data_IF_114988279285
#
_entry.id   IF_114988279285
#
_cell.length_a   1.000
_cell.length_b   1.000
_cell.length_c   1.000
_cell.angle_alpha   90.00
_cell.angle_beta   90.00
_cell.angle_gamma   90.00
#
_symmetry.space_group_name_H-M   'P 1'
#
loop_
_entity.id
_entity.type
_entity.pdbx_description
1 polymer ?
#
# COMPACT_ATOMS: atom_id res chain seq x y z
N UNK A 1 -4.33 41.22 13.76
CA UNK A 1 -6.03 40.63 13.29
C UNK A 1 -5.28 39.18 12.99
N UNK A 2 -5.53 38.02 13.01
CA UNK A 2 -5.35 36.25 12.95
C UNK A 2 -5.66 36.51 11.28
N UNK A 3 -4.81 35.49 10.58
CA UNK A 3 -4.96 36.28 9.14
C UNK A 3 -4.76 33.96 8.91
N UNK A 4 -5.50 33.40 7.98
CA UNK A 4 -5.39 32.27 7.84
C UNK A 4 -5.28 31.97 6.24
N UNK A 5 -4.23 31.09 5.98
CA UNK A 5 -4.17 30.29 5.01
C UNK A 5 -4.03 29.06 4.73
N UNK A 6 -4.26 28.31 3.31
CA UNK A 6 -3.80 27.04 3.46
C UNK A 6 -2.56 26.03 3.68
N UNK A 7 -2.44 25.56 4.25
CA UNK A 7 -0.72 24.77 3.79
C UNK A 7 -0.42 23.93 2.84
N UNK A 8 0.03 23.93 1.75
CA UNK A 8 0.28 24.03 1.37
C UNK A 8 0.95 22.50 0.90
N UNK A 9 1.19 21.60 2.25
CA UNK A 9 1.49 20.33 2.36
C UNK A 9 0.31 19.64 2.86
N UNK A 10 -0.83 19.63 3.58
CA UNK A 10 -1.67 19.31 3.81
C UNK A 10 -3.00 19.48 3.93
N UNK A 11 -2.99 21.40 3.10
CA UNK A 11 -4.30 21.61 2.81
C UNK A 11 -5.14 22.36 4.07
N UNK A 12 -4.28 21.88 5.13
CA UNK A 12 -5.09 22.07 6.47
C UNK A 12 -5.09 23.85 6.95
N UNK A 13 -6.28 24.54 7.50
CA UNK A 13 -5.95 26.12 7.73
C UNK A 13 -4.77 26.27 8.83
N UNK A 14 -3.90 27.46 8.35
CA UNK A 14 -2.92 27.62 9.43
C UNK A 14 -3.20 29.04 9.84
N UNK A 15 -3.31 29.25 11.06
CA UNK A 15 -3.72 30.82 11.53
C UNK A 15 -2.02 31.12 12.65
N UNK A 16 -2.06 32.34 11.56
CA UNK A 16 -0.81 33.02 12.33
C UNK A 16 -1.21 34.60 12.83
N UNK A 17 -0.20 35.17 13.38
CA UNK A 17 -0.61 36.41 14.27
C UNK A 17 0.50 37.27 13.52
N UNK A 18 0.02 38.38 13.22
CA UNK A 18 1.01 39.34 12.26
C UNK A 18 1.79 40.24 13.21
N UNK A 19 2.50 39.59 14.23
CA UNK A 19 3.06 40.70 15.43
C UNK A 19 4.44 40.09 15.32
N UNK A 20 4.96 39.41 14.17
CA UNK A 20 6.38 38.76 15.00
C UNK A 20 7.29 39.40 13.31
N UNK A 21 7.88 41.13 14.06
CA UNK A 21 8.81 41.47 13.54
C UNK A 21 9.95 40.44 13.16
N UNK A 22 10.47 39.61 12.09
CA UNK A 22 12.03 38.90 11.81
C UNK A 22 11.77 38.76 10.54
N UNK A 23 12.90 38.48 9.69
CA UNK A 23 13.50 38.38 8.37
C UNK A 23 12.52 37.40 8.20
N UNK A 24 12.41 35.95 8.55
CA UNK A 24 11.47 35.14 8.28
C UNK A 24 10.25 34.91 8.94
N UNK A 25 9.18 35.19 8.44
CA UNK A 25 8.00 34.74 8.85
C UNK A 25 7.53 33.16 8.42
N UNK A 26 8.06 32.26 9.14
CA UNK A 26 7.38 31.39 9.30
C UNK A 26 6.38 30.35 10.44
N UNK A 27 5.42 30.20 9.68
CA UNK A 27 4.40 29.47 10.39
C UNK A 27 4.75 27.90 10.60
N UNK A 28 3.75 27.48 11.66
CA UNK A 28 3.98 25.86 11.78
C UNK A 28 2.50 25.61 11.39
N UNK A 29 2.16 24.53 10.91
CA UNK A 29 1.07 24.03 10.36
C UNK A 29 0.88 23.06 11.45
N UNK A 30 -0.37 23.42 11.87
CA UNK A 30 -0.99 22.74 13.40
C UNK A 30 -1.45 21.38 12.95
N UNK A 31 -1.33 20.71 12.13
CA UNK A 31 -1.73 19.30 11.20
C UNK A 31 -0.66 18.39 11.21
N UNK A 32 -0.25 18.89 10.11
CA UNK A 32 1.03 18.12 9.60
C UNK A 32 2.45 18.82 9.90
N UNK A 33 2.71 19.19 11.30
CA UNK A 33 3.83 20.06 12.07
C UNK A 33 4.90 20.40 11.01
N UNK A 34 4.83 21.10 9.98
CA UNK A 34 5.68 21.60 8.43
C UNK A 34 5.93 22.76 8.93
N UNK A 35 6.92 23.40 9.14
CA UNK A 35 7.74 24.58 8.53
C UNK A 35 7.46 24.94 7.65
N UNK A 36 6.76 26.07 7.34
CA UNK A 36 5.88 27.27 6.19
C UNK A 36 6.42 28.44 6.25
N UNK A 37 6.92 28.68 5.05
CA UNK A 37 7.22 30.26 5.08
C UNK A 37 5.37 30.98 4.69
N UNK A 38 5.22 31.83 5.53
CA UNK A 38 3.84 32.77 5.08
C UNK A 38 4.18 33.93 3.37
N UNK A 39 2.62 33.08 2.91
CA UNK A 39 3.00 33.87 1.35
C UNK A 39 3.45 35.21 1.24
N UNK A 40 3.93 35.71 0.53
CA UNK A 40 4.41 36.78 0.71
C UNK A 40 3.10 38.20 0.42
N UNK A 41 2.24 37.59 -0.24
CA UNK A 41 0.69 38.70 -0.30
C UNK A 41 0.18 38.75 1.13
N UNK A 42 0.62 38.10 1.83
CA UNK A 42 0.04 38.07 3.44
C UNK A 42 0.88 38.79 4.30
N UNK A 43 1.91 39.20 3.36
CA UNK A 43 3.29 39.90 4.51
C UNK A 43 3.19 41.39 4.43
N UNK A 44 2.55 41.88 3.84
CA UNK A 44 2.11 43.42 3.59
C UNK A 44 4.06 43.93 2.72
N UNK A 45 4.87 43.53 2.05
CA UNK A 45 5.76 43.38 1.35
C UNK A 45 5.23 43.41 0.08
N UNK A 46 5.96 44.73 -0.71
CA UNK A 46 6.04 44.69 -2.17
C UNK A 46 6.84 43.54 -2.89
N UNK A 47 6.19 42.94 -3.67
CA UNK A 47 7.17 41.92 -4.54
C UNK A 47 8.62 42.63 -4.58
N UNK A 48 9.25 41.70 -4.40
CA UNK A 48 10.74 42.14 -4.99
C UNK A 48 10.68 41.02 -6.18
N UNK A 49 11.56 41.86 -7.09
CA UNK A 49 11.56 41.39 -8.82
C UNK A 49 12.83 40.88 -8.57
N UNK A 50 12.85 39.45 -8.44
CA UNK A 50 14.34 38.47 -8.30
C UNK A 50 14.62 39.11 -10.20
N UNK A 51 15.75 40.05 -10.10
CA UNK A 51 16.18 40.15 -11.42
C UNK A 51 17.59 38.94 -11.53
N UNK A 52 17.08 38.26 -12.62
CA UNK A 52 17.84 37.02 -13.25
C UNK A 52 19.58 36.95 -12.54
N UNK A 53 20.26 36.29 -12.27
CA UNK A 53 20.87 35.77 -11.70
C UNK A 53 21.75 35.21 -13.33
N UNK A 54 22.15 35.99 -13.38
CA UNK A 54 23.37 36.16 -15.13
C UNK A 54 24.78 35.15 -14.45
N UNK A 55 24.53 34.04 -14.43
CA UNK A 55 25.55 32.83 -14.06
C UNK A 55 26.92 33.25 -15.00
N UNK A 56 27.81 33.87 -14.98
CA UNK A 56 28.55 33.92 -16.37
C UNK A 56 29.87 32.60 -15.96
N UNK A 57 29.52 31.76 -17.21
CA UNK A 57 30.16 30.58 -17.11
C UNK A 57 31.87 30.87 -17.61
N UNK A 58 32.23 32.06 -17.64
CA UNK A 58 33.36 31.69 -18.10
C UNK A 58 34.71 31.51 -17.59
N UNK A 59 34.77 30.96 -16.24
CA UNK A 59 35.69 30.61 -15.17
C UNK A 59 35.89 29.87 -14.25
N UNK A 60 35.80 28.44 -14.87
CA UNK A 60 35.79 27.34 -13.95
C UNK A 60 36.21 26.13 -14.76
N UNK A 61 37.68 26.19 -15.25
CA UNK A 61 38.19 24.84 -15.74
C UNK A 61 38.63 23.68 -14.74
N UNK A 62 37.20 23.20 -13.97
CA UNK A 62 38.01 22.14 -13.24
C UNK A 62 37.40 21.10 -13.78
N UNK A 63 38.24 20.21 -13.20
CA UNK A 63 38.19 17.95 -14.09
C UNK A 63 36.92 17.70 -13.61
N UNK A 64 35.90 18.05 -12.84
CA UNK A 64 34.90 17.90 -12.44
C UNK A 64 33.55 17.94 -13.84
N UNK A 65 33.70 19.12 -14.35
CA UNK A 65 32.72 19.45 -16.13
C UNK A 65 33.08 18.75 -16.70
N UNK A 66 34.35 18.29 -16.85
CA UNK A 66 34.92 17.33 -17.78
C UNK A 66 34.26 15.69 -17.80
N UNK A 67 34.23 15.35 -16.44
CA UNK A 67 33.70 14.20 -16.24
C UNK A 67 32.15 13.94 -16.11
N UNK A 68 31.48 15.56 -15.91
CA UNK A 68 29.59 15.16 -15.79
C UNK A 68 29.51 15.03 -17.20
N UNK A 69 30.16 15.86 -18.46
CA UNK A 69 30.21 15.87 -19.74
C UNK A 69 30.03 14.24 -20.42
N UNK A 70 31.05 13.67 -19.56
CA UNK A 70 31.38 12.54 -20.25
C UNK A 70 30.10 10.96 -20.22
N UNK A 71 29.71 11.49 -18.54
CA UNK A 71 28.70 10.46 -18.28
C UNK A 71 27.50 10.70 -19.03
N UNK A 72 27.19 12.10 -19.68
CA UNK A 72 25.79 12.32 -19.78
C UNK A 72 25.50 11.79 -21.63
N UNK A 73 26.92 12.38 -22.29
CA UNK A 73 27.17 12.19 -23.61
C UNK A 73 27.08 10.86 -24.15
N UNK A 74 28.01 10.09 -23.39
CA UNK A 74 28.39 8.53 -23.77
C UNK A 74 26.76 7.97 -24.32
N UNK A 75 25.96 7.21 -23.08
CA UNK A 75 24.85 7.09 -23.38
C UNK A 75 23.66 7.57 -24.52
N UNK A 76 24.00 8.59 -24.59
CA UNK A 76 22.63 9.22 -25.35
C UNK A 76 23.55 9.09 -27.24
N UNK A 77 24.92 9.14 -27.02
CA UNK A 77 25.29 8.62 -28.37
C UNK A 77 24.94 6.77 -28.38
N UNK A 78 24.91 6.41 -27.53
CA UNK A 78 24.62 4.53 -27.41
C UNK A 78 23.54 4.79 -28.36
N UNK A 79 22.25 5.16 -27.56
CA UNK A 79 20.45 4.98 -28.35
C UNK A 79 20.59 5.26 -29.43
N UNK A 80 21.24 6.17 -30.22
CA UNK A 80 21.25 6.85 -31.65
C UNK A 80 21.69 6.24 -32.45
N UNK A 81 23.06 5.72 -31.79
CA UNK A 81 23.17 4.34 -32.73
C UNK A 81 22.82 3.19 -33.06
N UNK A 82 22.36 2.83 -31.88
CA UNK A 82 21.08 1.71 -31.69
C UNK A 82 20.27 1.73 -32.70
N UNK A 83 19.20 2.94 -32.24
CA UNK A 83 18.08 3.29 -33.46
C UNK A 83 18.73 3.49 -35.28
N UNK A 84 19.64 3.93 -34.86
CA UNK A 84 19.62 3.68 -37.19
C UNK A 84 20.24 2.36 -37.12
N UNK A 85 20.78 1.66 -36.45
CA UNK A 85 21.01 0.03 -36.27
C UNK A 85 19.77 -0.77 -36.73
N UNK A 86 18.78 -0.27 -35.90
CA UNK A 86 17.19 -1.20 -36.30
C UNK A 86 16.68 -0.56 -37.19
N UNK A 87 16.30 0.80 -37.95
CA UNK A 87 16.01 1.33 -38.49
C UNK A 87 16.35 0.59 -40.50
N UNK A 88 17.70 0.08 -40.27
CA UNK A 88 18.20 -0.03 -41.68
C UNK A 88 18.29 -1.69 -41.99
N UNK A 89 17.46 -2.47 -41.09
CA UNK A 89 17.01 -3.74 -41.45
C UNK A 89 15.53 -4.34 -41.82
N UNK A 90 15.16 -2.94 -41.52
CA UNK A 90 13.10 -3.30 -42.23
C UNK A 90 13.03 -2.90 -43.37
N UNK A 91 13.52 -2.25 -44.11
CA UNK A 91 13.46 -1.65 -45.81
C UNK A 91 13.10 -2.82 -46.77
N UNK A 92 14.10 -3.92 -46.35
CA UNK A 92 13.89 -4.95 -47.82
C UNK A 92 12.98 -6.04 -47.54
N UNK A 93 11.83 -6.46 -46.59
CA UNK A 93 11.20 -7.22 -46.73
C UNK A 93 9.66 -7.18 -46.75
N UNK A 94 9.51 -6.11 -47.53
CA UNK A 94 7.96 -5.55 -47.68
C UNK A 94 7.46 -5.79 -48.68
N UNK A 95 8.70 -5.58 -50.24
CA UNK A 95 8.38 -5.66 -51.18
C UNK A 95 7.98 -6.82 -52.36
N UNK A 96 7.38 -7.87 -51.65
CA UNK A 96 7.25 -9.28 -52.23
C UNK A 96 6.07 -10.43 -52.01
N UNK A 97 5.21 -9.58 -51.40
CA UNK A 97 3.77 -10.41 -51.37
C UNK A 97 2.54 -9.59 -51.71
N UNK A 98 2.49 -9.65 -53.11
CA UNK A 98 1.33 -9.35 -54.01
C UNK A 98 0.18 -11.04 -54.08
N UNK A 99 -0.38 -10.77 -52.87
CA UNK A 99 -1.02 -12.24 -52.65
C UNK A 99 -3.19 -11.95 -52.75
N UNK A 100 -3.52 -12.91 -53.81
CA UNK A 100 -4.70 -12.41 -54.29
C UNK A 100 -5.72 -12.47 -53.36
N UNK A 101 -6.98 -11.17 -53.10
CA UNK A 101 -7.71 -11.10 -52.17
C UNK A 101 -8.60 -12.46 -52.82
N UNK A 102 -8.75 -13.65 -51.80
CA UNK A 102 -10.50 -14.19 -52.27
C UNK A 102 -11.39 -14.15 -51.43
N UNK A 103 -12.03 -13.40 -51.88
CA UNK A 103 -13.76 -13.26 -51.02
C UNK A 103 -14.22 -14.49 -50.55
N UNK A 104 -14.23 -15.39 -49.57
CA UNK A 104 -15.42 -16.53 -49.32
C UNK A 104 -16.60 -16.28 -49.14
N UNK A 105 -17.98 -16.92 -50.25
CA UNK A 105 -19.11 -16.55 -49.69
C UNK A 105 -19.63 -16.24 -48.29
N UNK A 106 -20.70 -15.51 -48.70
CA UNK A 106 -21.60 -15.23 -47.18
C UNK A 106 -22.24 -16.65 -46.83
N UNK A 107 -22.31 -16.70 -45.54
CA UNK A 107 -22.97 -17.95 -45.32
C UNK A 107 -24.64 -17.17 -45.22
N UNK A 108 -25.77 -18.17 -45.26
CA UNK A 108 -27.23 -17.72 -45.37
C UNK A 108 -27.62 -17.69 -43.98
N UNK A 109 -28.74 -16.23 -43.41
CA UNK A 109 -29.29 -15.59 -42.05
C UNK A 109 -30.23 -16.96 -42.54
N UNK A 110 -30.50 -18.00 -40.68
CA UNK A 110 -31.67 -18.15 -40.05
C UNK A 110 -30.77 -18.88 -38.99
N UNK A 111 -31.66 -18.68 -38.26
CA UNK A 111 -32.07 -19.12 -36.62
C UNK A 111 -32.05 -17.99 -35.72
N UNK A 112 -32.79 -17.51 -35.07
CA UNK A 112 -33.19 -16.75 -33.55
C UNK A 112 -32.81 -18.29 -32.62
N UNK A 113 -31.78 -18.60 -32.16
CA UNK A 113 -31.34 -19.14 -31.04
C UNK A 113 -32.11 -18.53 -29.53
N UNK A 114 -32.49 -18.74 -28.76
CA UNK A 114 -32.76 -17.98 -27.18
C UNK A 114 -31.19 -17.40 -26.82
N UNK A 115 -31.42 -16.21 -26.63
CA UNK A 115 -30.25 -15.35 -26.05
C UNK A 115 -30.37 -16.10 -24.31
N UNK A 116 -29.23 -16.62 -24.46
CA UNK A 116 -28.18 -17.10 -23.30
C UNK A 116 -28.04 -15.33 -22.49
N UNK A 117 -28.76 -15.55 -21.26
CA UNK A 117 -28.54 -14.08 -20.84
C UNK A 117 -26.92 -14.97 -19.84
N UNK A 118 -25.80 -14.44 -20.42
CA UNK A 118 -24.87 -14.28 -19.52
C UNK A 118 -24.98 -12.95 -18.63
N UNK A 119 -25.46 -13.58 -17.77
CA UNK A 119 -25.21 -12.99 -16.21
C UNK A 119 -23.90 -12.82 -15.95
N UNK A 120 -23.20 -11.59 -15.81
CA UNK A 120 -22.63 -11.39 -14.87
C UNK A 120 -23.05 -11.85 -13.73
N UNK A 121 -22.99 -12.17 -12.95
CA UNK A 121 -23.09 -12.50 -11.05
C UNK A 121 -22.14 -11.09 -11.05
N UNK A 122 -23.21 -10.22 -10.34
CA UNK A 122 -22.20 -8.87 -9.64
C UNK A 122 -22.38 -9.83 -8.32
N UNK A 123 -21.37 -9.75 -7.63
CA UNK A 123 -21.32 -10.55 -6.13
C UNK A 123 -21.83 -9.38 -5.57
N UNK A 124 -22.95 -10.50 -5.32
CA UNK A 124 -24.27 -10.05 -4.26
C UNK A 124 -23.85 -9.64 -2.60
N UNK A 125 -23.60 -8.22 -2.52
CA UNK A 125 -23.35 -7.69 -0.97
C UNK A 125 -24.03 -8.36 -0.16
N UNK A 126 -24.81 -9.48 -0.11
CA UNK A 126 -25.81 -10.22 0.29
C UNK A 126 -24.91 -10.78 1.92
N UNK A 127 -23.27 -11.12 1.33
CA UNK A 127 -22.53 -11.19 2.64
C UNK A 127 -21.58 -10.39 3.32
N UNK A 128 -21.40 -9.07 2.98
CA UNK A 128 -21.02 -7.82 3.49
C UNK A 128 -22.07 -6.54 4.01
N UNK A 129 -22.40 -6.22 4.51
CA UNK A 129 -23.01 -4.83 5.01
C UNK A 129 -21.84 -3.88 5.86
N UNK A 130 -21.79 -3.00 4.58
CA UNK A 130 -21.27 -0.86 5.44
C UNK A 130 -21.89 -0.77 6.29
N UNK A 131 -21.09 -0.81 7.50
CA UNK A 131 -22.14 0.25 8.72
C UNK A 131 -21.24 1.34 8.70
N UNK A 132 -19.77 1.79 8.03
CA UNK A 132 -19.20 3.32 8.36
C UNK A 132 -18.49 3.75 6.76
N UNK A 133 -18.13 4.27 6.14
CA UNK A 133 -17.69 4.88 5.17
C UNK A 133 -17.40 5.89 5.12
N UNK A 134 -16.05 6.40 5.37
CA UNK A 134 -15.08 7.50 5.43
C UNK A 134 -14.29 8.15 5.04
N UNK A 135 -14.00 9.13 4.57
CA UNK A 135 -12.85 9.90 3.58
C UNK A 135 -12.85 10.41 2.44
N UNK A 136 -11.57 10.98 1.43
CA UNK A 136 -12.39 11.18 0.75
C UNK A 136 -10.85 11.69 -0.60
N UNK A 137 -10.80 11.77 -1.64
CA UNK A 137 -9.41 12.05 -2.74
C UNK A 137 -8.98 13.47 -1.94
N UNK A 138 -7.67 13.27 -1.24
CA UNK A 138 -7.16 14.91 -1.26
C UNK A 138 -5.61 15.14 0.17
N UNK A 139 -5.41 15.26 0.58
CA UNK A 139 -4.54 15.23 1.77
C UNK A 139 -4.94 16.07 2.89
N UNK A 140 -5.62 16.33 2.89
CA UNK A 140 -6.54 17.42 4.09
C UNK A 140 -6.63 16.36 5.28
N UNK A 141 -7.15 16.66 6.89
CA UNK A 141 -7.50 15.86 7.66
C UNK A 141 -8.41 14.84 7.24
N UNK A 142 -8.76 13.94 7.20
CA UNK A 142 -9.86 12.50 6.59
C UNK A 142 -9.80 12.51 5.30
N UNK A 143 -8.76 13.20 4.75
CA UNK A 143 -8.56 12.62 3.23
C UNK A 143 -7.26 12.28 2.85
N UNK A 144 -7.17 10.93 1.70
CA UNK A 144 -6.36 10.38 0.96
C UNK A 144 -5.96 10.68 -0.07
N UNK A 145 -5.08 10.09 -0.34
CA UNK A 145 -4.44 9.74 -1.72
C UNK A 145 -4.55 8.40 -1.89
N UNK A 146 -3.58 7.79 -0.96
CA UNK A 146 -3.48 6.17 -1.49
C UNK A 146 -3.38 5.67 0.14
N UNK A 147 -4.23 5.21 0.94
CA UNK A 147 -4.50 4.40 1.50
C UNK A 147 -4.25 3.15 1.52
N UNK A 148 -3.11 2.95 2.04
CA UNK A 148 -2.91 0.83 1.94
C UNK A 148 -2.77 0.43 3.23
N UNK A 149 -2.25 1.05 4.02
CA UNK A 149 -2.31 0.50 5.96
C UNK A 149 -3.06 1.01 6.69
N UNK A 150 -3.90 -0.14 7.30
CA UNK A 150 -5.18 -0.31 8.04
C UNK A 150 -4.73 -0.60 9.75
N UNK A 151 -4.68 -0.01 10.97
CA UNK A 151 -4.98 -0.72 11.87
C UNK A 151 -5.82 -0.08 12.97
N UNK A 152 -6.30 -1.28 13.99
CA UNK A 152 -7.22 -0.93 14.94
C UNK A 152 -6.60 -1.42 16.47
N UNK A 153 -7.23 -0.25 17.27
CA UNK A 153 -6.38 -0.96 18.72
C UNK A 153 -7.79 -1.60 19.58
N UNK A 154 -7.92 -2.10 20.28
CA UNK A 154 -8.76 -2.20 21.30
C UNK A 154 -9.80 -1.26 22.12
N UNK A 155 -9.81 0.24 21.34
CA UNK A 155 -9.97 1.03 21.74
C UNK A 155 -10.95 1.86 20.56
N UNK A 156 -10.82 1.28 19.24
CA UNK A 156 -11.64 1.35 18.28
C UNK A 156 -10.78 2.64 17.54
N UNK A 157 -9.83 2.99 18.04
CA UNK A 157 -9.13 3.99 16.91
C UNK A 157 -8.69 3.08 16.13
N UNK A 158 -8.72 3.90 15.25
CA UNK A 158 -8.14 3.54 13.63
C UNK A 158 -7.43 4.42 13.03
N UNK A 159 -6.04 3.56 12.61
CA UNK A 159 -5.10 4.50 12.18
C UNK A 159 -5.06 3.82 10.32
N UNK A 160 -5.00 4.81 9.95
CA UNK A 160 -5.06 4.95 8.41
C UNK A 160 -3.15 5.33 8.16
N UNK A 161 -2.36 4.47 7.13
CA UNK A 161 -0.91 4.91 6.62
C UNK A 161 -1.80 5.03 5.22
N UNK A 162 -0.80 6.51 4.25
CA UNK A 162 -0.72 6.42 3.29
C UNK A 162 0.85 5.81 2.36
N UNK A 163 0.40 5.22 1.42
CA UNK A 163 1.91 4.37 0.96
C UNK A 163 2.85 5.17 0.84
N UNK A 164 2.64 6.32 0.23
CA UNK A 164 3.93 7.16 -0.22
C UNK A 164 3.54 8.67 0.87
N UNK A 165 4.18 9.25 1.48
CA UNK A 165 4.64 10.30 2.19
C UNK A 165 4.27 10.05 3.67
N UNK A 166 3.98 9.21 3.84
CA UNK A 166 4.85 8.87 5.56
C UNK A 166 3.35 9.29 6.14
N UNK A 167 2.71 9.54 5.96
CA UNK A 167 1.67 10.45 6.68
C UNK A 167 0.18 8.81 7.37
N UNK A 168 0.25 9.03 9.01
CA UNK A 168 -0.65 8.26 9.04
C UNK A 168 -1.87 9.10 9.99
N UNK A 169 -2.96 8.89 9.33
CA UNK A 169 -4.17 9.50 9.85
C UNK A 169 -5.04 8.77 11.44
N UNK A 170 -5.38 9.05 12.29
CA UNK A 170 -6.15 8.60 13.22
C UNK A 170 -7.41 9.08 13.68
N UNK A 171 -8.54 8.20 13.56
CA UNK A 171 -10.00 8.02 14.02
C UNK A 171 -9.94 8.10 15.28
N UNK A 172 -11.65 7.79 15.53
CA UNK A 172 -12.39 7.25 16.27
C UNK A 172 -13.00 6.31 15.67
N UNK A 173 -14.05 5.71 16.90
CA UNK A 173 -14.63 4.16 16.21
C UNK A 173 -15.51 4.77 15.57
N UNK A 174 -16.08 6.07 15.32
CA UNK A 174 -17.51 6.27 14.15
C UNK A 174 -16.88 6.97 13.06
N UNK A 175 -14.72 7.13 13.07
CA UNK A 175 -14.14 7.32 11.79
C UNK A 175 -14.32 9.18 11.96
N UNK A 176 -14.32 9.65 13.17
CA UNK A 176 -14.18 11.05 13.03
C UNK A 176 -12.51 11.36 13.26
N UNK A 177 -11.68 12.29 12.66
CA UNK A 177 -10.34 12.50 12.65
C UNK A 177 -10.06 12.90 13.87
N UNK A 178 -9.15 12.41 14.30
CA UNK A 178 -8.77 12.77 15.62
C UNK A 178 -7.25 13.67 15.65
N UNK A 179 -6.25 12.79 15.24
CA UNK A 179 -4.84 13.71 14.87
C UNK A 179 -4.56 12.97 13.38
N UNK A 180 -3.05 13.44 13.32
CA UNK A 180 -2.11 12.68 12.42
C UNK A 180 -0.56 12.93 12.53
N UNK A 181 0.28 11.91 12.17
CA UNK A 181 1.57 12.51 12.61
C UNK A 181 2.31 11.32 11.34
N UNK A 182 3.46 11.59 11.56
CA UNK A 182 4.50 10.96 9.93
C UNK A 182 5.75 10.25 10.42
N UNK A 183 5.72 9.78 9.63
CA UNK A 183 6.97 8.79 9.15
C UNK A 183 8.14 8.90 8.39
N UNK A 184 9.19 8.78 7.95
CA UNK A 184 9.76 9.20 6.75
C UNK A 184 9.21 9.22 5.28
N UNK A 185 9.05 10.66 5.03
CA UNK A 185 8.00 10.64 3.91
C UNK A 185 8.38 10.26 2.59
N UNK A 186 9.86 10.19 1.99
CA UNK A 186 10.51 9.42 1.47
C UNK A 186 10.09 8.22 1.43
N UNK A 187 10.07 6.89 1.99
CA UNK A 187 10.11 5.54 1.88
C UNK A 187 8.60 5.49 2.10
N UNK A 188 7.83 4.24 1.39
CA UNK A 188 7.23 3.77 1.70
C UNK A 188 7.03 3.15 2.82
N UNK A 189 5.41 3.26 3.11
CA UNK A 189 4.85 2.48 3.96
C UNK A 189 4.34 0.89 3.82
N UNK A 190 5.12 0.07 4.05
CA UNK A 190 4.27 -1.30 3.30
C UNK A 190 4.03 -1.92 4.22
N UNK A 191 4.27 -1.98 5.87
CA UNK A 191 2.84 -2.88 6.71
C UNK A 191 2.46 -1.92 7.80
N UNK A 192 1.37 -2.22 8.48
CA UNK A 192 0.90 -1.68 9.58
C UNK A 192 0.45 -2.27 10.69
N UNK A 193 0.56 -2.62 11.71
CA UNK A 193 -0.35 -3.10 13.12
C UNK A 193 -0.33 -1.93 14.34
N UNK A 194 -1.73 -2.37 14.81
CA UNK A 194 -1.41 -2.02 16.28
C UNK A 194 -1.80 -3.12 17.51
N UNK A 195 -1.44 -3.09 18.49
CA UNK A 195 -2.03 -3.77 19.60
C UNK A 195 -2.62 -3.40 20.53
N UNK A 196 -3.08 -3.74 20.71
CA UNK A 196 -4.10 -3.62 21.93
C UNK A 196 -4.46 -2.57 22.65
N UNK A 197 -3.38 -2.03 23.26
CA UNK A 197 -2.79 -0.78 24.10
C UNK A 197 -2.87 0.14 23.18
N UNK A 198 -2.70 0.42 21.67
CA UNK A 198 -2.65 1.69 20.84
C UNK A 198 -1.37 1.72 20.76
N UNK A 199 -0.52 0.85 20.57
CA UNK A 199 1.23 0.79 20.03
C UNK A 199 1.14 0.85 18.68
N UNK A 200 1.53 1.59 17.95
CA UNK A 200 1.52 1.40 16.15
C UNK A 200 2.87 0.56 15.85
N UNK A 201 2.73 -0.29 15.48
CA UNK A 201 4.21 -0.86 14.61
C UNK A 201 3.73 -0.38 13.06
N UNK A 202 5.10 -0.18 12.87
CA UNK A 202 5.19 0.38 11.48
C UNK A 202 6.38 -0.26 10.44
N UNK A 203 5.83 -0.79 9.55
CA UNK A 203 7.36 -1.39 8.37
C UNK A 203 7.65 -0.03 7.40
N UNK A 204 8.91 0.32 7.60
CA UNK A 204 9.12 1.26 6.10
C UNK A 204 10.63 0.74 6.12
N UNK A 205 11.15 1.20 4.88
CA UNK A 205 12.76 1.08 4.65
C UNK A 205 12.97 -0.83 5.40
N UNK A 206 12.43 -1.87 5.45
CA UNK A 206 12.47 -3.36 6.06
C UNK A 206 12.50 -2.92 7.41
N UNK A 207 12.31 -2.28 8.01
CA UNK A 207 12.52 -2.00 9.94
C UNK A 207 11.00 -2.11 10.31
N UNK A 208 11.00 -1.97 11.15
CA UNK A 208 9.88 -2.21 12.35
C UNK A 208 10.02 -1.42 13.31
N UNK A 209 9.63 0.33 13.38
CA UNK A 209 9.03 1.42 14.33
C UNK A 209 8.07 1.25 15.12
N UNK A 210 8.24 1.13 16.41
CA UNK A 210 6.83 1.31 17.64
C UNK A 210 6.57 2.59 17.47
N UNK A 211 5.62 3.04 17.75
CA UNK A 211 4.99 4.30 17.99
C UNK A 211 3.72 4.45 18.54
N UNK A 212 3.43 5.66 19.85
CA UNK A 212 2.45 5.87 20.57
C UNK A 212 1.32 5.90 19.29
N UNK A 213 -0.04 5.25 19.10
CA UNK A 213 -0.59 5.44 18.04
C UNK A 213 -1.44 6.97 18.00
N UNK A 214 -1.56 7.67 19.49
CA UNK A 214 -2.25 8.88 18.73
C UNK A 214 -1.54 10.23 18.98
N UNK A 215 0.16 10.09 19.27
CA UNK A 215 1.07 11.29 19.32
C UNK A 215 2.16 10.89 17.78
N UNK A 216 2.10 9.56 17.94
CA UNK A 216 3.05 9.25 16.76
C UNK A 216 4.50 9.16 17.51
N UNK A 217 4.80 9.63 18.54
CA UNK A 217 5.92 10.08 19.38
C UNK A 217 6.98 7.88 19.14
N UNK A 218 7.95 7.95 18.83
CA UNK A 218 9.15 6.90 18.79
C UNK A 218 9.05 6.20 19.70
N UNK A 219 8.55 4.51 19.87
CA UNK A 219 8.98 4.17 20.90
C UNK A 219 10.09 3.54 20.98
N UNK A 220 10.64 3.05 19.97
CA UNK A 220 11.69 2.35 19.80
C UNK A 220 11.14 1.63 18.07
N UNK A 221 12.90 0.83 17.88
CA UNK A 221 12.40 -0.31 16.65
C UNK A 221 12.08 -1.65 17.21
N UNK A 222 12.00 -3.44 16.41
CA UNK A 222 12.26 -4.62 17.23
C UNK A 222 13.18 -4.48 16.64
N UNK A 223 13.98 -5.49 17.17
CA UNK A 223 15.38 -5.61 16.98
C UNK A 223 15.23 -6.68 15.98
N UNK A 224 16.09 -7.22 15.05
CA UNK A 224 16.41 -8.66 14.14
C UNK A 224 17.88 -8.62 14.19
N UNK A 225 18.19 -9.53 14.07
CA UNK A 225 19.81 -10.16 14.19
C UNK A 225 20.20 -9.72 13.00
N UNK A 226 19.10 -10.12 11.53
CA UNK A 226 19.70 -10.20 10.13
C UNK A 226 19.25 -8.78 9.65
N UNK A 227 19.19 -7.86 10.52
CA UNK A 227 18.74 -6.61 10.20
C UNK A 227 17.69 -6.13 9.06
N UNK A 228 17.64 -5.19 8.02
CA UNK A 228 16.42 -5.01 7.59
C UNK A 228 15.56 -6.19 6.84
N UNK A 229 14.51 -5.93 5.99
CA UNK A 229 14.30 -6.44 5.22
C UNK A 229 12.90 -7.18 5.00
N UNK A 230 11.91 -5.95 6.51
CA UNK A 230 10.64 -6.52 6.71
C UNK A 230 9.67 -5.63 5.61
N UNK A 231 8.39 -6.72 5.57
CA UNK A 231 7.42 -6.21 4.39
C UNK A 231 6.15 -5.72 4.88
N UNK A 232 5.56 -6.88 5.94
CA UNK A 232 4.36 -6.72 6.55
C UNK A 232 4.77 -7.20 7.86
N UNK A 233 3.43 -6.95 8.81
CA UNK A 233 3.20 -6.71 10.32
C UNK A 233 2.00 -7.72 10.57
N UNK A 234 1.88 -7.97 11.76
CA UNK A 234 0.46 -8.47 12.29
C UNK A 234 0.59 -8.58 13.69
N UNK A 235 -0.26 -8.12 14.38
CA UNK A 235 -0.23 -8.38 15.97
C UNK A 235 -1.05 -9.65 16.06
N UNK A 236 -0.75 -10.76 16.93
CA UNK A 236 -1.37 -11.68 17.49
C UNK A 236 -2.42 -11.67 18.57
N UNK A 237 -3.20 -11.98 19.01
CA UNK A 237 -4.12 -12.40 20.37
C UNK A 237 -3.64 -12.26 21.10
N UNK A 238 -2.38 -12.91 21.21
CA UNK A 238 -1.52 -13.24 22.46
C UNK A 238 -0.31 -11.95 22.57
N UNK A 239 -0.54 -10.91 21.62
CA UNK A 239 0.76 -9.94 21.70
C UNK A 239 1.86 -10.16 21.19
N UNK A 240 1.90 -11.40 20.74
CA UNK A 240 2.92 -11.51 19.53
C UNK A 240 3.17 -10.97 18.20
N UNK A 241 4.33 -10.51 17.78
CA UNK A 241 4.33 -10.03 16.22
C UNK A 241 4.67 -11.44 15.61
N UNK A 242 4.39 -11.33 14.14
CA UNK A 242 4.24 -11.98 13.25
C UNK A 242 4.62 -10.85 11.99
N UNK A 243 5.55 -11.00 11.22
CA UNK A 243 6.35 -10.45 10.04
C UNK A 243 6.83 -11.17 8.84
N UNK A 244 6.39 -10.54 7.92
CA UNK A 244 7.34 -11.03 6.49
C UNK A 244 8.78 -10.29 6.60
N UNK A 245 9.60 -11.33 5.99
CA UNK A 245 10.95 -10.74 5.71
C UNK A 245 11.44 -11.16 4.33
N UNK A 246 11.99 -10.08 3.49
CA UNK A 246 11.70 -10.62 1.67
C UNK A 246 13.42 -10.45 1.47
N UNK A 247 14.22 -9.87 1.95
CA UNK A 247 15.80 -9.69 1.63
C UNK A 247 16.81 -10.99 1.26
N UNK A 248 16.50 -11.90 1.92
CA UNK A 248 17.08 -13.10 1.38
C UNK A 248 16.58 -14.29 0.47
N UNK A 249 15.27 -14.04 1.55
CA UNK A 249 14.14 -15.24 1.05
C UNK A 249 12.39 -14.86 1.48
N UNK A 250 11.56 -15.03 1.63
CA UNK A 250 10.03 -15.48 1.93
C UNK A 250 10.09 -15.89 3.26
N UNK A 251 10.94 -15.19 4.32
CA UNK A 251 11.04 -15.61 5.54
C UNK A 251 9.71 -14.87 5.83
N UNK A 252 9.09 -15.63 7.22
CA UNK A 252 8.50 -15.42 8.59
C UNK A 252 9.06 -15.47 9.25
N UNK A 253 8.97 -14.51 10.16
CA UNK A 253 9.45 -14.15 11.56
C UNK A 253 8.55 -13.91 12.97
N UNK A 254 8.26 -14.44 13.63
CA UNK A 254 7.38 -14.35 14.97
C UNK A 254 8.31 -13.64 16.07
N UNK A 255 7.97 -12.95 16.92
CA UNK A 255 8.13 -12.71 17.93
C UNK A 255 7.62 -12.41 19.11
N UNK A 256 7.69 -12.83 20.33
CA UNK A 256 6.92 -12.38 21.23
C UNK A 256 6.58 -10.95 21.80
N UNK A 257 5.70 -10.66 22.73
CA UNK A 257 4.85 -9.50 22.97
C UNK A 257 6.00 -8.64 23.56
N UNK A 258 7.50 -9.26 24.10
CA UNK A 258 8.22 -8.52 24.27
C UNK A 258 9.36 -8.04 22.85
N UNK A 259 8.85 -8.19 22.01
CA UNK A 259 9.73 -7.94 20.41
C UNK A 259 10.62 -9.25 20.54
N UNK A 260 11.20 -10.33 21.09
CA UNK A 260 12.41 -11.04 20.96
C UNK A 260 11.63 -11.91 19.92
N UNK A 261 12.46 -12.35 18.95
CA UNK A 261 12.59 -13.81 18.35
C UNK A 261 12.43 -15.13 18.74
N UNK A 262 10.80 -15.34 18.32
CA UNK A 262 10.96 -16.54 18.85
C UNK A 262 10.45 -17.66 17.84
N UNK A 263 10.49 -17.58 16.64
CA UNK A 263 11.00 -18.44 15.84
C UNK A 263 10.88 -17.84 14.60
N UNK A 264 11.63 -18.09 13.46
CA UNK A 264 11.75 -17.66 12.33
C UNK A 264 11.30 -19.17 11.23
N UNK A 265 10.37 -19.01 10.24
CA UNK A 265 10.29 -20.04 8.87
C UNK A 265 10.88 -19.34 7.88
N UNK A 266 12.03 -20.21 7.41
CA UNK A 266 12.83 -20.03 6.95
C UNK A 266 12.29 -20.44 5.28
N UNK A 267 12.62 -19.57 4.25
CA UNK A 267 12.01 -19.70 2.75
C UNK A 267 10.51 -20.00 2.79
N UNK A 268 9.48 -19.56 3.61
CA UNK A 268 8.34 -19.90 4.04
C UNK A 268 7.32 -20.81 2.93
N UNK A 269 7.33 -19.78 1.40
CA UNK A 269 6.68 -19.97 0.38
C UNK A 269 7.29 -21.12 -0.35
N UNK A 270 8.30 -20.58 -1.03
CA UNK A 270 10.08 -21.05 -1.85
C UNK A 270 10.11 -22.30 -1.44
N UNK A 271 10.17 -23.02 -0.50
CA UNK A 271 10.14 -24.04 0.22
C UNK A 271 9.39 -25.09 -0.28
N UNK A 272 7.97 -24.78 -0.27
CA UNK A 272 6.65 -25.49 -0.05
C UNK A 272 6.67 -25.63 -2.00
N UNK A 273 6.92 -24.44 -3.07
CA UNK A 273 6.51 -24.12 -3.98
C UNK A 273 7.67 -24.55 -5.22
N UNK A 274 9.25 -24.50 -5.01
CA UNK A 274 9.84 -23.98 -5.36
C UNK A 274 10.08 -22.88 -6.36
N UNK A 275 9.11 -22.02 -6.29
CA UNK A 275 9.06 -20.46 -7.00
C UNK A 275 9.52 -19.62 -5.81
N UNK A 276 9.81 -18.26 -6.16
CA UNK A 276 10.24 -17.10 -5.61
C UNK A 276 9.33 -16.23 -5.19
N UNK A 277 9.48 -15.76 -3.83
CA UNK A 277 8.29 -14.88 -3.65
C UNK A 277 8.72 -13.24 -2.78
N UNK A 278 8.33 -12.37 -3.37
CA UNK A 278 9.05 -11.26 -2.94
C UNK A 278 7.97 -10.52 -2.46
N UNK A 279 6.86 -10.47 -2.25
CA UNK A 279 6.02 -9.35 -1.86
C UNK A 279 4.83 -10.82 -0.98
N UNK A 280 5.57 -10.92 0.38
CA UNK A 280 4.61 -11.81 0.79
C UNK A 280 3.87 -10.66 2.22
N UNK A 281 2.45 -11.06 2.17
CA UNK A 281 1.51 -10.60 3.08
C UNK A 281 1.00 -11.31 4.18
N UNK A 282 0.90 -11.00 5.39
CA UNK A 282 0.75 -12.24 6.44
C UNK A 282 -0.62 -11.79 7.14
N UNK A 283 -1.35 -12.98 8.26
CA UNK A 283 -2.19 -12.60 8.59
C UNK A 283 -2.18 -13.98 9.74
N UNK A 284 -2.24 -13.52 10.90
CA UNK A 284 -2.39 -14.95 12.31
C UNK A 284 -4.17 -14.67 12.60
N UNK A 285 -4.75 -15.71 13.16
CA UNK A 285 -5.75 -15.77 13.31
C UNK A 285 -5.39 -16.29 15.01
N UNK A 286 -6.78 -16.58 15.95
CA UNK A 286 -7.24 -16.19 17.30
C UNK A 286 -6.00 -17.57 17.76
N UNK A 287 -5.96 -18.52 17.04
CA UNK A 287 -5.02 -19.76 17.71
C UNK A 287 -3.21 -19.33 17.27
N UNK A 288 -3.36 -18.60 17.08
CA UNK A 288 -1.67 -17.80 16.56
C UNK A 288 -1.48 -19.29 15.24
N UNK A 289 -2.47 -19.50 14.53
CA UNK A 289 -1.57 -19.88 13.24
C UNK A 289 -1.48 -18.85 12.18
N UNK A 290 -0.41 -18.84 10.90
CA UNK A 290 0.12 -17.87 10.14
C UNK A 290 -0.59 -18.16 8.91
N UNK A 291 -1.24 -16.98 8.29
CA UNK A 291 -1.48 -17.28 6.55
C UNK A 291 -0.52 -16.47 6.24
N UNK A 292 0.22 -16.95 5.15
CA UNK A 292 0.83 -16.09 4.34
C UNK A 292 0.44 -15.81 2.79
N UNK A 293 0.04 -15.12 2.17
CA UNK A 293 -0.18 -14.64 1.48
C UNK A 293 0.58 -14.22 0.32
N UNK A 294 1.40 -15.44 -0.82
CA UNK A 294 2.10 -15.21 -1.83
C UNK A 294 1.48 -14.19 -3.06
N UNK A 295 2.44 -13.38 -3.17
CA UNK A 295 1.27 -12.18 -4.13
C UNK A 295 1.79 -12.71 -5.55
N UNK A 296 2.93 -13.16 -5.76
CA UNK A 296 3.45 -13.84 -7.06
C UNK A 296 3.01 -15.37 -7.21
N UNK A 297 2.72 -15.61 -6.09
CA UNK A 297 2.63 -17.19 -6.36
C UNK A 297 0.77 -17.56 -6.72
N UNK A 298 0.28 -16.55 -6.19
CA UNK A 298 -0.89 -16.20 -6.20
C UNK A 298 -1.94 -17.38 -5.47
N UNK A 299 -1.36 -17.39 -4.46
CA UNK A 299 -1.57 -18.67 -3.05
C UNK A 299 -1.37 -18.45 -1.57
N UNK A 300 -2.33 -18.48 -0.48
CA UNK A 300 -2.60 -18.67 0.62
C UNK A 300 -1.67 -19.90 1.26
N UNK A 301 -0.42 -19.61 2.15
CA UNK A 301 0.02 -20.78 2.55
C UNK A 301 -0.05 -20.63 4.15
N UNK A 302 -0.58 -21.70 4.92
CA UNK A 302 -1.32 -22.21 6.18
C UNK A 302 0.24 -22.64 7.24
N UNK A 303 0.50 -22.13 8.35
CA UNK A 303 1.12 -22.76 8.86
C UNK A 303 1.01 -22.36 10.33
N UNK A 304 1.17 -23.58 11.13
CA UNK A 304 0.78 -23.57 12.54
C UNK A 304 1.81 -22.38 13.27
N UNK A 305 1.59 -22.21 14.27
CA UNK A 305 2.16 -21.42 15.32
C UNK A 305 3.65 -21.73 15.70
N UNK A 306 4.06 -22.80 15.34
CA UNK A 306 5.29 -23.88 15.39
C UNK A 306 5.74 -23.58 14.71
N UNK A 307 5.26 -23.03 13.22
CA UNK A 307 6.07 -23.21 12.17
C UNK A 307 6.03 -24.12 10.77
N UNK A 308 5.16 -25.21 11.27
CA UNK A 308 4.76 -26.59 10.35
C UNK A 308 3.86 -25.91 9.19
N UNK A 309 4.41 -25.74 8.33
CA UNK A 309 3.41 -25.94 6.86
C UNK A 309 2.42 -27.13 7.54
N UNK A 310 0.45 -26.74 6.84
CA UNK A 310 -0.19 -27.35 7.13
C UNK A 310 -0.87 -27.45 6.23
N UNK A 311 -1.21 -26.37 4.85
CA UNK A 311 -2.29 -26.18 3.67
C UNK A 311 -1.68 -24.70 2.72
N UNK A 312 -1.87 -24.92 1.46
CA UNK A 312 -1.78 -24.27 0.48
C UNK A 312 -3.51 -24.33 -0.34
N UNK A 313 -3.96 -23.23 -0.38
CA UNK A 313 -5.00 -22.85 -1.27
C UNK A 313 -5.16 -21.69 -2.73
N UNK A 314 -6.11 -21.58 -3.55
CA UNK A 314 -5.33 -20.50 -4.28
C UNK A 314 -4.49 -21.00 -5.51
N UNK A 315 -4.89 -20.39 -6.48
CA UNK A 315 -3.74 -20.42 -7.92
C UNK A 315 -4.01 -19.09 -8.50
N UNK A 316 -3.28 -19.24 -9.38
CA UNK A 316 -3.87 -17.70 -10.31
C UNK A 316 -4.71 -18.46 -11.28
N UNK A 317 -5.47 -17.42 -11.21
CA UNK A 317 -6.74 -17.57 -12.11
C UNK A 317 -7.91 -16.36 -12.20
N UNK A 318 -8.70 -17.13 -13.52
CA UNK A 318 -10.14 -16.09 -13.29
C UNK A 318 -11.59 -17.13 -12.49
N UNK A 319 -11.01 -18.28 -12.32
CA UNK A 319 -12.28 -19.50 -11.33
C UNK A 319 -12.43 -18.86 -10.09
N UNK A 320 -13.46 -19.51 -9.25
CA UNK A 320 -14.05 -19.36 -7.95
C UNK A 320 -12.47 -19.90 -7.04
N UNK A 321 -11.87 -18.98 -6.48
CA UNK A 321 -11.17 -19.50 -5.33
C UNK A 321 -9.21 -19.44 -6.09
N UNK A 322 -9.50 -18.98 -6.89
CA UNK A 322 -8.17 -18.71 -7.33
C UNK A 322 -7.88 -16.98 -7.83
N UNK A 323 -6.92 -16.55 -7.40
CA UNK A 323 -6.62 -15.07 -7.54
C UNK A 323 -5.62 -14.96 -8.66
N UNK A 324 -6.17 -13.22 -8.89
CA UNK A 324 -5.71 -12.35 -9.86
C UNK A 324 -5.15 -11.32 -9.45
N UNK A 325 -3.66 -11.22 -8.53
CA UNK A 325 -2.91 -10.15 -8.16
C UNK A 325 -3.44 -9.99 -6.37
N UNK A 326 -3.23 -10.86 -6.04
CA UNK A 326 -3.92 -10.66 -4.34
C UNK A 326 -3.06 -10.11 -3.99
N UNK A 327 -3.51 -8.69 -3.33
CA UNK A 327 -3.00 -7.70 -2.39
C UNK A 327 -2.88 -7.55 -0.67
N UNK A 328 -3.77 -8.20 -0.54
CA UNK A 328 -4.25 -8.19 1.00
C UNK A 328 -4.85 -9.60 1.34
N UNK A 329 -4.32 -9.68 2.99
CA UNK A 329 -4.87 -10.61 3.79
C UNK A 329 -5.72 -10.08 5.21
N UNK A 330 -6.77 -11.12 5.86
CA UNK A 330 -7.02 -10.79 6.70
C UNK A 330 -7.48 -12.15 7.26
N UNK A 331 -7.33 -12.09 8.34
CA UNK A 331 -8.12 -13.46 9.56
C UNK A 331 -9.11 -13.03 10.47
N UNK A 332 -10.59 -13.36 10.45
CA UNK A 332 -11.50 -13.35 10.87
C UNK A 332 -11.49 -14.01 12.55
N UNK A 333 -12.24 -13.80 13.41
CA UNK A 333 -12.45 -14.28 15.13
C UNK A 333 -13.11 -16.06 14.38
N UNK A 334 -13.59 -16.01 13.32
CA UNK A 334 -13.96 -17.71 13.36
C UNK A 334 -12.84 -18.61 12.67
N UNK A 335 -12.00 -17.49 12.02
CA UNK A 335 -10.72 -18.42 11.17
C UNK A 335 -10.95 -18.53 9.90
N UNK A 336 -11.59 -17.78 9.70
CA UNK A 336 -11.96 -17.26 8.10
C UNK A 336 -11.19 -16.42 7.39
N UNK A 337 -10.54 -16.92 6.32
CA UNK A 337 -9.15 -15.86 5.25
C UNK A 337 -10.01 -15.46 4.48
N UNK A 338 -10.17 -14.25 4.19
CA UNK A 338 -10.37 -12.63 3.50
C UNK A 338 -8.97 -12.56 2.99
N UNK A 339 -9.42 -13.04 1.68
CA UNK A 339 -7.93 -12.52 0.36
C UNK A 339 -8.61 -11.17 -0.66
N UNK A 340 -7.72 -10.17 -0.77
CA UNK A 340 -8.03 -8.93 -1.72
C UNK A 340 -7.66 -9.40 -2.95
N UNK A 341 -8.28 -9.52 -4.11
CA UNK A 341 -7.86 -9.47 -5.52
C UNK A 341 -8.34 -8.58 -6.76
N UNK A 342 -8.38 -8.70 -7.75
CA UNK A 342 -8.68 -8.02 -8.72
C UNK A 342 -10.36 -8.19 -8.62
N UNK A 343 -10.61 -9.30 -8.42
CA UNK A 343 -12.39 -9.56 -8.37
C UNK A 343 -12.95 -9.22 -7.22
N UNK A 344 -12.57 -8.77 -6.37
CA UNK A 344 -12.95 -7.93 -5.06
C UNK A 344 -12.15 -8.88 -3.86
N UNK A 345 -12.96 -9.16 -2.39
CA UNK A 345 -12.75 -9.84 -1.64
C UNK A 345 -12.80 -11.22 -1.48
N UNK A 346 -12.01 -12.03 -1.47
CA UNK A 346 -12.79 -13.71 -1.65
C UNK A 346 -12.61 -14.01 -0.32
N UNK A 347 -13.69 -15.07 0.12
CA UNK A 347 -13.40 -15.40 1.47
C UNK A 347 -13.55 -16.30 1.48
N UNK A 348 -12.80 -17.74 2.61
CA UNK A 348 -12.29 -19.29 2.41
C UNK A 348 -12.44 -19.15 3.66
N UNK A 349 -12.86 -20.48 4.04
CA UNK A 349 -12.72 -21.06 5.62
C UNK A 349 -11.35 -21.43 5.66
N UNK A 350 -11.16 -22.11 7.19
CA UNK A 350 -9.90 -22.00 7.75
C UNK A 350 -9.13 -23.07 7.32
N UNK A 351 -9.71 -23.89 6.14
CA UNK A 351 -8.76 -24.87 5.40
C UNK A 351 -8.68 -25.05 3.84
N UNK A 352 -9.23 -23.74 3.79
CA UNK A 352 -9.11 -23.18 2.13
C UNK A 352 -10.12 -23.81 1.49
N UNK A 353 -11.25 -23.93 1.41
CA UNK A 353 -12.34 -24.09 0.74
C UNK A 353 -13.20 -22.67 0.91
N UNK A 354 -13.42 -22.20 -0.41
CA UNK A 354 -13.88 -21.37 -1.06
C UNK A 354 -15.38 -21.29 -0.28
N UNK A 355 -15.86 -19.85 0.09
CA UNK A 355 -17.01 -19.47 0.91
C UNK A 355 -17.97 -18.59 -0.03
N UNK A 356 -17.61 -17.36 -0.03
CA UNK A 356 -17.96 -16.51 -0.92
C UNK A 356 -17.55 -15.46 -1.65
N UNK A 357 -17.52 -14.22 -2.20
CA UNK A 357 -16.76 -13.07 -2.63
C UNK A 357 -18.06 -12.29 -2.14
N UNK A 358 -17.35 -10.68 -2.16
CA UNK A 358 -17.72 -9.41 -1.74
C UNK A 358 -16.90 -8.44 -2.51
N UNK A 359 -17.42 -7.54 -3.36
CA UNK A 359 -16.80 -6.53 -4.11
C UNK A 359 -17.04 -5.28 -2.79
N UNK A 360 -16.12 -4.49 -2.04
CA UNK A 360 -16.17 -3.34 -1.51
C UNK A 360 -16.17 -2.21 -2.68
N UNK A 361 -16.61 -0.94 -2.09
CA UNK A 361 -16.41 0.19 -2.68
C UNK A 361 -14.90 0.03 -2.74
N UNK A 362 -14.13 0.29 -4.06
CA UNK A 362 -12.83 0.47 -3.97
C UNK A 362 -11.76 -0.28 -3.84
N UNK A 363 -11.05 -0.36 -3.97
CA UNK A 363 -9.81 -1.27 -3.87
C UNK A 363 -9.52 -1.72 -2.66
N UNK A 364 -9.76 -3.28 -1.91
CA UNK A 364 -8.67 -3.24 -0.34
C UNK A 364 -7.96 -3.72 -0.48
N UNK A 365 -6.98 -2.42 -0.29
CA UNK A 365 -5.59 -2.31 -0.63
C UNK A 365 -4.62 -2.95 1.21
N UNK A 366 -5.59 -2.66 2.22
CA UNK A 366 -5.10 -3.27 3.40
C UNK A 366 -6.11 -3.37 4.33
N UNK A 367 -6.46 -4.39 5.01
CA UNK A 367 -7.97 -5.53 5.55
C UNK A 367 -6.92 -5.62 7.02
N UNK A 368 -7.81 -5.42 8.27
CA UNK A 368 -7.95 -5.71 9.32
C UNK A 368 -9.33 -6.09 10.23
N UNK A 369 -9.16 -7.18 10.75
CA UNK A 369 -10.50 -7.53 11.80
C UNK A 369 -9.99 -6.64 13.38
N UNK A 370 -11.29 -6.12 14.16
CA UNK A 370 -11.11 -5.69 15.35
C UNK A 370 -11.74 -6.51 16.09
N UNK A 371 -11.46 -6.26 17.13
CA UNK A 371 -12.11 -7.73 18.31
C UNK A 371 -13.66 -7.70 18.59
N UNK A 372 -14.77 -6.71 18.02
CA UNK A 372 -16.05 -7.30 17.11
C UNK A 372 -16.36 -7.91 16.04
N UNK A 373 -15.35 -8.66 15.12
CA UNK A 373 -15.49 -9.38 14.23
C UNK A 373 -15.71 -8.34 13.55
N UNK A 374 -15.39 -7.00 13.41
CA UNK A 374 -16.05 -6.30 12.03
C UNK A 374 -14.63 -5.85 11.13
N UNK A 375 -14.79 -6.10 9.71
CA UNK A 375 -13.70 -5.94 8.88
C UNK A 375 -13.80 -4.32 8.62
N UNK A 376 -12.48 -3.99 8.85
CA UNK A 376 -11.90 -2.83 8.25
C UNK A 376 -11.09 -3.02 6.94
N UNK A 377 -11.16 -1.83 6.12
CA UNK A 377 -10.95 -1.61 4.93
C UNK A 377 -10.19 -0.59 4.75
N UNK A 378 -8.53 -0.25 4.09
CA UNK A 378 -8.32 0.68 3.12
C UNK A 378 -8.68 0.84 2.05
N UNK A 379 -9.38 1.28 1.52
CA UNK A 379 -9.44 1.68 0.23
C UNK A 379 -8.97 2.60 -0.68
N UNK A 380 -7.67 3.35 -0.65
CA UNK A 380 -7.14 4.04 -1.07
C UNK A 380 -7.29 5.72 -0.76
N UNK A 381 -8.58 6.04 -1.35
CA UNK A 381 -9.17 7.21 -0.95
C UNK A 381 -10.20 7.45 0.38
N UNK A 382 -10.78 6.39 0.54
CA UNK A 382 -11.75 6.20 1.71
C UNK A 382 -11.60 4.66 2.50
N UNK A 383 -12.09 4.75 4.19
CA UNK A 383 -11.98 3.65 4.75
C UNK A 383 -13.21 3.15 5.18
N UNK A 384 -13.84 1.93 4.88
CA UNK A 384 -14.59 0.97 5.16
C UNK A 384 -14.53 0.50 6.49
N UNK A 385 -16.30 -0.08 7.46
CA UNK A 385 -16.17 -0.98 8.02
C UNK A 385 -17.30 -1.67 7.85
N UNK A 386 -17.27 -2.72 7.85
CA UNK A 386 -18.10 -3.78 7.56
C UNK A 386 -18.54 -4.96 8.46
N UNK A 387 -19.62 -5.21 8.13
CA UNK A 387 -20.54 -6.32 9.35
C UNK A 387 -20.70 -7.72 8.43
N UNK A 388 -20.16 -8.55 8.76
CA UNK A 388 -20.26 -10.06 7.47
C UNK A 388 -21.07 -10.97 8.30
N UNK A 389 -21.82 -11.60 7.12
CA UNK A 389 -22.72 -12.20 7.53
C UNK A 389 -22.71 -13.75 7.28
N UNK A 390 -23.13 -14.40 8.20
CA UNK A 390 -22.50 -16.13 7.19
C UNK A 390 -22.68 -16.81 5.94
N UNK A 391 -21.75 -16.77 5.38
CA UNK A 391 -21.91 -17.46 3.72
C UNK A 391 -23.52 -18.65 3.82
#
# INVERSE_FOLDING_TARGET
MLKTFQCPKCGAPVNYEQDVIGANLTARCTYCNSALSVPDEMTGRPAQIISHVNIDLRNSGTKATKIILLIVLIPLIGVIIGAIAMGGFLVPLLSGMRSKVVTPPSPPSTRKGPTALGGKTQPTNAFANTTLDFGSEGIGPGMFKDARAIAVDASGKIYVGEYTGGRIQVFDAEGKFITQWMVDPKMPLTGMAADRNGVVYVVQSGTISRHQGETGNLLGKVAYSEGWGFDDIRVGADGSLVASWYKNRDDIVRFNSSGQVVRTIRAAISTVTDESELDTQVAVDGLGNIYALGSFNNAVFKFSPEGKFIARFGDAGDQTGQFRAPSAIAVDGKGRVYVSDFKGVQVFDSNGRYLAVFDPPGTASGMVFNDKNELFIAARNHVLRLTLKEP
#
